data_IF_894449508104
#
_entry.id   IF_894449508104
#
_cell.length_a   1.000
_cell.length_b   1.000
_cell.length_c   1.000
_cell.angle_alpha   90.00
_cell.angle_beta   90.00
_cell.angle_gamma   90.00
#
_symmetry.space_group_name_H-M   'P 1'
#
loop_
_entity.id
_entity.type
_entity.pdbx_description
1 polymer ?
#
# COMPACT_ATOMS: atom_id res chain seq x y z
N UNK A 1 4.12 -7.11 -1.44
CA UNK A 1 2.75 -6.81 -0.86
C UNK A 1 2.76 -5.33 0.80
N UNK A 2 3.48 -5.94 1.60
CA UNK A 2 3.84 -4.89 2.80
C UNK A 2 3.84 -3.50 2.32
N UNK A 3 4.74 -3.27 1.36
CA UNK A 3 5.01 -1.91 1.10
C UNK A 3 4.01 -0.59 0.10
N UNK A 4 3.21 -1.76 -0.68
CA UNK A 4 2.29 -0.88 -1.26
C UNK A 4 1.25 -1.16 0.03
N UNK A 5 0.90 -1.93 1.46
CA UNK A 5 -0.15 -1.67 2.13
C UNK A 5 0.44 -0.49 2.99
N UNK A 6 1.52 -0.41 3.04
CA UNK A 6 2.17 0.98 3.80
C UNK A 6 1.63 1.95 2.89
N UNK A 7 2.18 2.40 1.55
CA UNK A 7 1.72 3.01 0.82
C UNK A 7 -0.01 3.84 0.76
N UNK A 8 -0.92 2.57 1.23
CA UNK A 8 -2.31 3.29 1.10
C UNK A 8 -2.82 3.64 2.45
N UNK A 9 -1.97 2.72 3.41
CA UNK A 9 -2.21 3.44 4.83
C UNK A 9 -1.32 5.18 4.80
N UNK A 10 -0.53 5.42 4.40
CA UNK A 10 0.21 6.62 4.20
C UNK A 10 -0.96 7.68 3.52
N UNK A 11 -1.79 7.26 2.77
CA UNK A 11 -2.51 8.48 1.69
C UNK A 11 -3.54 8.28 2.84
N UNK A 12 -3.95 7.35 3.13
CA UNK A 12 -5.20 7.33 4.35
C UNK A 12 -5.12 8.73 5.56
N UNK A 13 -3.98 8.64 6.00
CA UNK A 13 -3.50 9.06 7.62
C UNK A 13 -2.67 10.43 6.99
N UNK A 14 -2.21 10.62 6.28
CA UNK A 14 -1.54 11.77 5.74
C UNK A 14 -1.96 12.52 4.77
N UNK A 15 -2.59 11.91 3.49
CA UNK A 15 -2.74 12.61 1.80
C UNK A 15 -4.48 12.90 1.88
N UNK A 16 -4.94 12.52 2.69
CA UNK A 16 -6.43 13.02 2.64
C UNK A 16 -7.52 12.08 1.56
N UNK A 17 -7.27 10.70 1.56
CA UNK A 17 -7.40 9.32 1.22
C UNK A 17 -8.40 9.05 2.74
N UNK A 18 -8.85 9.21 3.40
CA UNK A 18 -9.59 8.83 4.62
C UNK A 18 -10.56 7.78 4.29
N UNK A 19 -11.59 8.20 3.31
CA UNK A 19 -12.55 7.39 3.05
C UNK A 19 -12.33 5.62 2.08
N UNK A 20 -10.95 5.23 2.22
CA UNK A 20 -10.79 4.09 1.16
C UNK A 20 -11.08 3.34 2.16
N UNK A 21 -11.87 1.71 1.55
CA UNK A 21 -12.36 0.82 2.33
C UNK A 21 -11.04 -0.20 2.17
N UNK A 22 -10.46 -0.44 3.68
CA UNK A 22 -9.41 -1.32 3.55
C UNK A 22 -9.93 -2.45 3.14
N UNK A 23 -11.12 -3.20 3.00
CA UNK A 23 -11.50 -4.61 2.22
C UNK A 23 -10.88 -4.15 0.36
N UNK A 24 -11.52 -3.15 0.05
CA UNK A 24 -10.81 -2.85 -1.57
C UNK A 24 -9.55 -2.82 -1.76
N UNK A 25 -8.75 -2.08 -0.92
CA UNK A 25 -7.04 -1.64 -0.56
C UNK A 25 -6.69 -3.26 -0.78
N UNK A 26 -6.97 -4.42 0.07
CA UNK A 26 -6.30 -5.69 0.12
C UNK A 26 -6.82 -6.24 -1.03
N UNK A 27 -8.07 -6.52 -1.45
CA UNK A 27 -8.29 -6.45 -2.19
C UNK A 27 -7.61 -6.63 -3.69
N UNK A 28 -7.33 -5.19 -4.05
CA UNK A 28 -7.00 -4.80 -5.00
C UNK A 28 -5.34 -5.28 -5.28
N UNK A 29 -4.76 -5.22 -3.76
CA UNK A 29 -3.31 -5.54 -3.78
C UNK A 29 -3.15 -7.10 -3.82
N UNK A 30 -3.96 -7.69 -3.82
CA UNK A 30 -4.22 -9.52 -4.16
C UNK A 30 -4.28 -9.79 -5.49
N UNK A 31 -5.06 -9.12 -5.82
CA UNK A 31 -5.35 -9.32 -7.33
C UNK A 31 -4.43 -8.96 -8.17
N UNK A 32 -3.45 -7.45 -7.84
CA UNK A 32 -2.50 -7.17 -8.92
C UNK A 32 -1.19 -8.11 -8.25
N UNK A 33 -0.93 -8.82 -7.48
CA UNK A 33 0.29 -9.74 -6.80
C UNK A 33 -0.13 -11.01 -7.55
N UNK A 34 -1.50 -11.64 -7.98
CA UNK A 34 -1.62 -12.76 -8.73
C UNK A 34 -1.59 -12.81 -10.22
N UNK A 35 -2.10 -11.34 -11.01
CA UNK A 35 -1.68 -10.85 -12.20
C UNK A 35 -0.18 -10.97 -12.44
N UNK A 36 0.55 -10.31 -11.04
CA UNK A 36 2.01 -10.29 -11.87
C UNK A 36 3.20 -11.18 -10.95
N UNK A 37 2.51 -12.27 -10.79
CA UNK A 37 2.89 -13.98 -10.50
C UNK A 37 3.65 -13.44 -10.02
N UNK A 38 3.37 -12.94 -8.61
CA UNK A 38 4.23 -12.84 -7.33
C UNK A 38 4.14 -13.94 -6.89
N UNK A 39 5.26 -14.76 -6.03
CA UNK A 39 5.10 -15.81 -5.06
C UNK A 39 4.54 -15.34 -4.16
N UNK A 40 3.32 -16.02 -4.09
CA UNK A 40 2.76 -15.57 -3.03
C UNK A 40 2.95 -17.32 -1.98
N UNK A 41 3.49 -18.13 -1.88
CA UNK A 41 3.66 -19.77 -1.20
C UNK A 41 4.19 -19.27 0.10
N UNK A 42 5.00 -18.48 0.31
CA UNK A 42 5.30 -17.69 1.57
C UNK A 42 4.96 -16.78 2.06
N UNK A 43 3.99 -16.25 1.84
CA UNK A 43 2.85 -15.34 2.64
C UNK A 43 2.08 -15.01 3.35
N UNK A 44 2.01 -16.48 3.87
CA UNK A 44 1.23 -16.94 5.09
C UNK A 44 2.29 -17.59 6.57
N UNK A 45 4.31 -17.29 5.88
CA UNK A 45 5.13 -17.60 6.95
C UNK A 45 5.85 -16.33 7.82
N UNK A 46 4.92 -14.91 6.92
CA UNK A 46 5.76 -14.20 7.44
C UNK A 46 4.56 -13.60 8.25
N UNK A 47 5.00 -12.28 9.20
CA UNK A 47 4.53 -11.46 10.09
C UNK A 47 3.99 -10.68 8.89
N UNK A 48 3.37 -10.13 8.15
CA UNK A 48 2.70 -9.01 7.33
C UNK A 48 2.27 -7.95 8.09
N UNK A 49 1.98 -8.01 8.99
CA UNK A 49 1.60 -6.77 9.93
C UNK A 49 2.77 -5.62 10.53
N UNK A 50 3.86 -6.65 10.88
CA UNK A 50 4.98 -6.16 10.88
C UNK A 50 5.68 -5.84 10.47
N UNK A 51 5.72 -6.38 9.21
CA UNK A 51 5.84 -5.79 8.05
C UNK A 51 5.56 -4.59 7.52
N UNK A 52 4.25 -4.47 7.39
CA UNK A 52 3.43 -3.53 7.06
C UNK A 52 3.84 -2.16 7.52
N UNK A 53 3.97 -2.24 9.00
CA UNK A 53 4.65 -1.37 9.90
C UNK A 53 5.89 -0.85 9.91
N UNK A 54 6.85 -1.57 9.59
CA UNK A 54 7.83 -1.63 9.45
C UNK A 54 8.25 -0.69 7.82
N UNK A 55 7.41 -0.75 6.96
CA UNK A 55 7.45 0.11 5.58
C UNK A 55 6.63 1.35 5.72
N UNK A 56 5.67 1.56 6.62
CA UNK A 56 4.86 2.75 6.77
C UNK A 56 5.89 3.65 7.23
N UNK A 57 6.58 3.18 8.19
CA UNK A 57 7.49 3.86 9.72
C UNK A 57 8.94 4.22 8.51
N UNK A 58 9.52 3.32 7.62
CA UNK A 58 10.44 3.71 6.47
C UNK A 58 9.87 4.84 5.75
N UNK A 59 9.00 4.68 4.70
CA UNK A 59 7.83 5.80 4.31
C UNK A 59 8.02 7.13 4.68
N UNK A 60 7.94 7.29 6.10
CA UNK A 60 7.62 8.17 6.47
C UNK A 60 8.60 8.95 6.93
N UNK A 61 9.59 8.47 7.24
CA UNK A 61 11.17 8.52 7.83
C UNK A 61 11.67 9.19 6.22
N UNK A 62 11.54 9.04 5.09
CA UNK A 62 11.98 9.71 3.57
C UNK A 62 11.43 11.18 4.04
N UNK A 63 12.79 12.15 3.70
CA UNK A 63 12.90 13.16 4.11
C UNK A 63 12.03 13.95 2.57
N UNK A 64 10.93 13.88 2.29
CA UNK A 64 10.47 14.45 1.06
C UNK A 64 9.71 15.20 2.10
N UNK A 65 9.16 16.39 1.32
CA UNK A 65 8.20 17.42 2.27
C UNK A 65 6.71 16.60 1.49
N UNK A 66 5.65 16.67 2.79
CA UNK A 66 4.75 15.81 3.09
C UNK A 66 3.59 15.85 1.95
N UNK A 67 3.66 17.51 0.81
CA UNK A 67 2.66 17.39 -0.54
C UNK A 67 3.22 16.76 -1.17
N UNK A 68 4.69 16.68 -1.75
CA UNK A 68 4.88 16.35 -3.00
C UNK A 68 5.32 14.65 -2.93
N UNK A 69 5.26 14.09 -1.49
CA UNK A 69 5.62 12.46 -0.80
C UNK A 69 3.70 12.23 -1.37
N UNK A 70 2.70 12.63 -0.91
CA UNK A 70 1.25 12.32 -1.60
C UNK A 70 1.13 12.85 -2.44
N UNK A 71 1.51 13.62 -3.23
CA UNK A 71 0.83 13.94 -4.79
C UNK A 71 2.25 12.29 -5.82
N UNK A 72 3.02 12.18 -5.13
CA UNK A 72 3.50 11.40 -6.01
C UNK A 72 3.59 9.56 -5.61
N UNK A 73 2.91 9.14 -4.28
CA UNK A 73 2.44 8.29 -3.81
C UNK A 73 0.93 7.99 -4.82
N UNK A 74 -0.29 8.81 -4.31
CA UNK A 74 -1.09 8.70 -5.03
C UNK A 74 -1.21 8.64 -6.84
N UNK A 75 -0.25 9.34 -7.20
CA UNK A 75 0.19 9.37 -8.26
C UNK A 75 0.23 8.06 -8.98
N UNK A 76 1.16 7.02 -8.64
CA UNK A 76 1.58 5.75 -8.72
C UNK A 76 0.59 4.60 -8.07
N UNK A 77 -0.05 4.91 -7.61
CA UNK A 77 -0.77 3.65 -6.32
C UNK A 77 -2.13 3.50 -6.37
N UNK A 78 -2.87 4.70 -7.09
CA UNK A 78 -4.23 4.45 -7.18
C UNK A 78 -4.71 4.07 -8.36
N UNK A 79 -4.14 3.67 -9.15
CA UNK A 79 -4.43 2.97 -10.44
C UNK A 79 -4.76 1.59 -9.77
N UNK A 80 -3.58 0.93 -8.74
CA UNK A 80 -4.38 -0.45 -8.90
C UNK A 80 -5.16 -1.10 -7.95
N UNK A 81 -6.39 0.53 -7.42
CA UNK A 81 -7.65 0.43 -6.64
C UNK A 81 -8.49 -0.27 -7.81
N UNK A 82 -8.22 -0.15 -9.59
CA UNK A 82 -9.31 -0.35 -10.22
C UNK A 82 -8.95 -2.42 -10.72
N UNK A 83 -8.24 -2.93 -9.82
CA UNK A 83 -7.96 -4.13 -9.69
C UNK A 83 -9.51 -5.06 -8.78
N UNK A 84 -9.96 -4.09 -7.87
CA UNK A 84 -10.52 -4.67 -6.86
C UNK A 84 -12.36 -4.22 -7.28
N UNK A 85 -12.06 -3.83 -8.81
CA UNK A 85 -13.64 -3.61 -9.93
C UNK A 85 -14.57 -5.19 -9.81
#
# INVERSE_FOLDING_TARGET
MADLTAVFVYLKNNCGYSDMPNEQIRRAIQIFALQNKWDMTNYGAYDMRALGEASYRDLSGIAIPTPNKCRSLASNSLSLLAYAR
#
